data_IF_753680096957
#
_entry.id   IF_753680096957
#
_cell.length_a   1.000
_cell.length_b   1.000
_cell.length_c   1.000
_cell.angle_alpha   90.00
_cell.angle_beta   90.00
_cell.angle_gamma   90.00
#
_symmetry.space_group_name_H-M   'P 1'
#
loop_
_entity.id
_entity.type
_entity.pdbx_description
1 polymer ?
#
# COMPACT_ATOMS: atom_id res chain seq x y z
N UNK A 1 21.43 29.09 -21.14
CA UNK A 1 20.29 29.42 -20.79
C UNK A 1 19.69 30.39 -19.83
N UNK A 2 18.89 31.50 -20.33
CA UNK A 2 18.21 32.71 -19.60
C UNK A 2 17.78 32.62 -18.42
N UNK A 3 17.63 32.41 -17.22
CA UNK A 3 17.18 32.36 -16.27
C UNK A 3 15.60 32.87 -16.21
N UNK A 4 15.39 34.35 -16.86
CA UNK A 4 13.91 34.58 -17.08
C UNK A 4 13.08 33.68 -18.15
N UNK A 5 13.99 33.13 -19.13
CA UNK A 5 13.17 32.16 -19.66
C UNK A 5 12.68 30.75 -18.76
N UNK A 6 13.47 30.45 -18.06
CA UNK A 6 12.79 29.16 -17.09
C UNK A 6 11.91 29.61 -16.26
N UNK A 7 12.01 30.93 -15.83
CA UNK A 7 10.21 31.43 -15.13
C UNK A 7 9.20 31.81 -15.44
N UNK A 8 9.80 32.22 -16.95
CA UNK A 8 8.30 32.31 -17.69
C UNK A 8 7.93 31.16 -17.81
N UNK A 9 9.04 29.87 -17.92
CA UNK A 9 8.24 28.52 -18.32
C UNK A 9 7.36 28.01 -16.93
N UNK A 10 7.76 28.19 -15.84
CA UNK A 10 7.12 27.81 -14.57
C UNK A 10 5.96 28.17 -14.56
N UNK A 11 5.71 29.47 -14.97
CA UNK A 11 4.52 30.50 -14.46
C UNK A 11 3.57 29.98 -15.77
N UNK A 12 3.46 29.48 -16.74
CA UNK A 12 2.83 28.87 -18.00
C UNK A 12 2.59 27.94 -17.70
N UNK A 13 3.35 27.07 -16.96
CA UNK A 13 2.65 25.31 -16.32
C UNK A 13 2.09 25.40 -15.20
N UNK A 14 2.30 26.55 -14.02
CA UNK A 14 1.85 26.72 -13.10
C UNK A 14 0.57 27.09 -12.98
N UNK A 15 0.23 28.22 -14.20
CA UNK A 15 -0.95 28.86 -14.34
C UNK A 15 -2.10 27.69 -15.00
N UNK A 16 -1.80 26.92 -16.10
CA UNK A 16 -2.45 25.86 -16.71
C UNK A 16 -3.29 24.84 -15.93
N UNK A 17 -2.68 24.41 -14.84
CA UNK A 17 -3.29 23.26 -14.24
C UNK A 17 -4.41 23.75 -13.09
N UNK A 18 -4.62 24.84 -12.89
CA UNK A 18 -6.18 25.48 -12.33
C UNK A 18 -7.58 26.09 -13.03
N UNK A 19 -7.03 25.40 -14.49
CA UNK A 19 -8.38 25.88 -15.53
C UNK A 19 -8.68 24.39 -16.02
N UNK A 20 -8.38 23.53 -15.60
CA UNK A 20 -8.73 22.25 -15.90
C UNK A 20 -10.32 21.77 -15.70
N UNK A 21 -11.08 21.36 -15.99
CA UNK A 21 -12.52 21.10 -15.64
C UNK A 21 -12.21 19.86 -14.59
N UNK A 22 -12.75 19.38 -13.81
CA UNK A 22 -12.37 18.51 -12.49
C UNK A 22 -12.84 16.96 -13.44
N UNK A 23 -13.43 16.85 -14.26
CA UNK A 23 -13.76 15.17 -15.01
C UNK A 23 -12.36 15.19 -15.41
N UNK A 24 -11.40 16.35 -15.78
CA UNK A 24 -10.28 15.94 -16.52
C UNK A 24 -8.45 15.41 -15.97
N UNK A 25 -9.00 15.23 -14.36
CA UNK A 25 -7.88 14.54 -13.28
C UNK A 25 -7.33 13.19 -14.41
N UNK A 26 -6.70 13.46 -15.32
CA UNK A 26 -5.98 12.26 -15.53
C UNK A 26 -5.62 11.35 -14.76
N UNK A 27 -5.79 10.29 -14.66
CA UNK A 27 -5.23 9.36 -13.28
C UNK A 27 -3.99 9.24 -12.99
N UNK A 28 -4.12 9.96 -11.72
CA UNK A 28 -2.81 10.54 -11.13
C UNK A 28 -2.08 9.46 -11.06
N UNK A 29 -0.52 9.68 -11.54
CA UNK A 29 0.52 8.37 -10.92
C UNK A 29 0.52 7.86 -9.71
N UNK A 30 0.89 6.49 -9.36
CA UNK A 30 0.86 6.22 -7.81
C UNK A 30 2.29 7.07 -7.11
N UNK A 31 1.84 7.59 -5.98
CA UNK A 31 2.87 8.74 -5.09
C UNK A 31 4.64 8.07 -5.17
N UNK A 32 4.34 6.36 -5.24
CA UNK A 32 5.71 5.90 -5.39
C UNK A 32 6.18 5.57 -6.56
N UNK A 33 7.35 5.73 -6.89
CA UNK A 33 8.05 5.26 -8.02
C UNK A 33 8.09 3.90 -8.20
N UNK A 34 7.25 3.53 -9.40
CA UNK A 34 7.17 2.23 -9.23
C UNK A 34 8.17 1.45 -11.25
N UNK A 35 8.91 0.83 -11.48
CA UNK A 35 9.84 -0.13 -12.48
C UNK A 35 8.88 -0.52 -13.45
N UNK A 36 8.80 -1.71 -12.80
CA UNK A 36 7.98 -3.29 -13.47
C UNK A 36 6.28 -3.14 -13.59
N UNK A 37 5.62 -2.71 -12.37
CA UNK A 37 4.08 -2.74 -12.29
C UNK A 37 3.74 -1.28 -12.73
N UNK A 38 2.81 -1.05 -13.03
CA UNK A 38 2.05 0.23 -13.63
C UNK A 38 0.98 0.56 -12.43
N UNK A 39 0.84 1.08 -11.92
CA UNK A 39 -0.23 0.84 -10.93
C UNK A 39 -0.73 2.88 -11.20
N UNK A 40 -2.07 3.02 -11.08
CA UNK A 40 -2.55 4.91 -10.96
C UNK A 40 -3.22 5.37 -9.33
N UNK A 41 -3.17 6.19 -9.16
CA UNK A 41 -3.45 6.69 -7.79
C UNK A 41 -4.74 6.57 -7.53
N UNK A 42 -5.48 5.60 -8.52
CA UNK A 42 -7.02 4.67 -7.61
C UNK A 42 -6.56 4.06 -7.00
N UNK A 43 -6.32 2.84 -7.87
CA UNK A 43 -5.07 1.69 -7.57
C UNK A 43 -4.71 1.84 -5.92
N UNK A 44 -3.59 3.01 -6.21
CA UNK A 44 -2.99 3.12 -4.67
C UNK A 44 -3.76 3.55 -3.67
N UNK A 45 -5.11 4.50 -3.74
CA UNK A 45 -6.15 4.31 -2.71
C UNK A 45 -6.91 2.94 -2.52
N UNK A 46 -7.23 2.40 -3.51
CA UNK A 46 -7.97 1.16 -2.94
C UNK A 46 -6.81 -0.05 -2.16
N UNK A 47 -5.33 0.05 -2.82
CA UNK A 47 -4.59 -0.46 -2.00
C UNK A 47 -4.59 -0.50 -0.30
N UNK A 48 -5.03 0.74 -0.50
CA UNK A 48 -4.63 1.70 1.48
C UNK A 48 -6.34 0.98 1.89
N UNK A 49 -7.26 1.31 1.20
CA UNK A 49 -8.39 0.39 1.85
C UNK A 49 -8.75 -0.74 2.30
N UNK A 50 -7.84 -1.61 1.01
CA UNK A 50 -8.04 -2.89 1.81
C UNK A 50 -6.69 -3.33 2.64
N UNK A 51 -5.48 -2.87 2.93
CA UNK A 51 -4.84 -2.58 3.73
C UNK A 51 -5.89 -2.53 5.43
N UNK A 52 -6.29 -0.94 5.22
CA UNK A 52 -7.14 -0.79 5.86
C UNK A 52 -8.09 -1.63 6.76
N UNK A 53 -8.58 -2.44 6.14
CA UNK A 53 -9.36 -3.22 6.44
C UNK A 53 -8.61 -4.92 7.09
N UNK A 54 -7.50 -5.05 6.39
CA UNK A 54 -6.81 -6.03 6.95
C UNK A 54 -5.68 -5.80 8.57
N UNK A 55 -5.52 -4.43 8.41
CA UNK A 55 -5.22 -3.67 9.76
C UNK A 55 -5.50 -2.23 10.17
N UNK A 56 -6.96 -2.58 10.49
CA UNK A 56 -7.85 -1.28 10.78
C UNK A 56 -7.03 -0.75 11.94
N UNK A 57 -7.12 0.38 12.11
CA UNK A 57 -6.83 1.62 13.29
C UNK A 57 -8.01 1.09 14.69
N UNK A 58 -7.10 1.40 15.61
CA UNK A 58 -7.67 1.46 16.86
C UNK A 58 -7.22 1.91 17.78
N UNK A 59 -6.38 1.58 18.74
CA UNK A 59 -5.62 2.23 19.83
C UNK A 59 -4.46 2.34 19.25
N UNK A 60 -3.58 1.46 18.17
CA UNK A 60 -2.78 1.42 17.33
C UNK A 60 -2.71 1.96 16.29
N UNK A 61 -2.46 2.73 15.50
CA UNK A 61 -2.24 3.10 13.95
C UNK A 61 -3.14 2.30 13.16
N UNK A 62 -3.31 2.25 12.17
CA UNK A 62 -4.20 1.51 11.20
C UNK A 62 -2.99 1.27 9.66
N UNK A 63 -2.94 0.21 9.05
CA UNK A 63 -1.76 0.29 8.24
C UNK A 63 -2.18 1.27 6.89
N UNK A 64 -2.99 1.58 7.00
CA UNK A 64 -2.88 3.29 6.30
C UNK A 64 -2.12 4.22 6.36
N UNK A 65 -2.63 4.44 8.14
CA UNK A 65 -1.86 5.31 8.54
C UNK A 65 -0.58 5.15 9.03
N UNK A 66 -0.03 4.22 8.71
CA UNK A 66 1.47 3.77 8.85
C UNK A 66 2.10 3.71 6.80
N UNK A 67 1.06 4.02 5.85
CA UNK A 67 1.23 4.04 4.36
C UNK A 67 2.15 2.61 4.07
N UNK A 68 1.48 1.34 4.53
CA UNK A 68 1.68 -0.07 4.31
C UNK A 68 1.56 -0.49 2.99
N UNK A 69 0.35 0.05 2.40
CA UNK A 69 0.00 0.18 0.96
C UNK A 69 0.66 0.12 -0.04
N UNK A 70 1.92 1.31 0.51
CA UNK A 70 2.86 1.97 -0.46
C UNK A 70 4.24 0.66 -0.53
N UNK A 71 4.37 0.27 0.98
CA UNK A 71 5.11 -0.72 1.01
C UNK A 71 5.15 -2.18 -0.04
N UNK A 72 3.94 -2.38 0.30
CA UNK A 72 2.86 -3.62 -0.52
C UNK A 72 3.44 -3.28 -1.94
N UNK A 73 3.44 -2.12 -2.57
CA UNK A 73 3.24 -1.74 -3.98
C UNK A 73 4.38 -1.81 -4.25
N UNK A 74 5.41 -1.34 -3.50
CA UNK A 74 7.31 -1.58 -3.94
C UNK A 74 7.79 -3.11 -3.56
N UNK A 75 7.42 -3.41 -2.83
CA UNK A 75 7.48 -4.76 -2.36
C UNK A 75 7.12 -5.84 -3.72
N UNK A 76 5.94 -5.79 -4.16
CA UNK A 76 5.43 -5.94 -5.42
C UNK A 76 6.24 -5.69 -6.24
N UNK A 77 6.65 -4.54 -6.62
CA UNK A 77 7.47 -4.07 -8.25
C UNK A 77 8.63 -4.94 -8.04
N UNK A 78 9.56 -4.82 -6.77
CA UNK A 78 10.96 -5.06 -6.72
C UNK A 78 11.10 -6.37 -6.65
N UNK A 79 10.39 -7.28 -5.77
CA UNK A 79 10.84 -8.30 -4.95
C UNK A 79 9.86 -9.96 -5.77
N UNK A 80 8.65 -9.67 -6.59
CA UNK A 80 8.11 -10.60 -7.15
C UNK A 80 8.19 -10.67 -9.01
N UNK A 81 8.24 -11.63 -8.66
CA UNK A 81 8.74 -12.36 -10.11
C UNK A 81 7.74 -11.90 -11.52
N UNK A 82 7.19 -11.60 -12.69
CA UNK A 82 6.95 -10.45 -13.20
C UNK A 82 5.27 -11.40 -13.47
N UNK A 83 5.10 -12.55 -13.53
CA UNK A 83 4.15 -13.56 -13.56
C UNK A 83 3.29 -13.21 -12.18
N UNK A 84 3.78 -13.37 -11.01
CA UNK A 84 3.59 -13.13 -9.82
C UNK A 84 2.51 -11.52 -9.53
N UNK A 85 3.53 -10.69 -10.33
CA UNK A 85 3.32 -9.13 -10.44
C UNK A 85 1.84 -9.00 -11.38
N UNK A 86 1.64 -9.64 -12.67
CA UNK A 86 0.77 -9.90 -13.71
C UNK A 86 -0.57 -10.53 -12.56
N UNK A 87 -0.51 -11.32 -11.58
CA UNK A 87 -1.46 -12.31 -10.99
C UNK A 87 -2.04 -11.02 -10.03
N UNK A 88 -1.02 -10.17 -9.52
CA UNK A 88 -1.32 -9.04 -8.55
C UNK A 88 -2.53 -8.45 -9.44
N UNK A 89 -1.70 -7.96 -10.09
CA UNK A 89 -2.48 -6.68 -11.02
C UNK A 89 -4.22 -7.46 -11.25
N UNK A 90 -4.01 -8.39 -11.87
CA UNK A 90 -5.45 -9.36 -12.49
C UNK A 90 -6.40 -9.19 -11.38
N UNK A 91 -5.76 -9.81 -9.89
CA UNK A 91 -6.46 -9.79 -8.65
C UNK A 91 -7.36 -8.54 -8.00
N UNK A 92 -6.57 -7.84 -7.73
CA UNK A 92 -6.48 -6.62 -7.52
C UNK A 92 -7.87 -5.76 -8.66
N UNK A 93 -7.67 -6.38 -9.77
CA UNK A 93 -8.96 -5.76 -10.61
C UNK A 93 -10.43 -5.88 -10.50
N UNK A 94 -9.77 -7.03 -9.47
CA UNK A 94 -11.48 -7.63 -9.22
C UNK A 94 -12.39 -6.82 -8.06
N UNK A 95 -11.26 -5.92 -7.40
CA UNK A 95 -11.94 -4.72 -6.28
C UNK A 95 -12.47 -3.15 -7.03
N UNK A 96 -12.08 -3.45 -8.02
CA UNK A 96 -12.35 -2.03 -8.42
C UNK A 96 -14.04 -1.96 -8.38
N UNK A 97 -13.88 -0.79 -8.37
CA UNK A 97 -15.51 -0.05 -8.65
C UNK A 97 -16.16 -0.95 -7.61
N UNK A 98 -15.68 -1.40 -6.20
CA UNK A 98 -17.23 -1.54 -5.29
C UNK A 98 -16.53 -0.45 -4.19
N UNK A 99 -18.29 -0.51 -3.46
CA UNK A 99 -18.33 0.20 -2.55
C UNK A 99 -17.97 -0.18 -1.49
N UNK A 100 -17.25 0.91 -0.34
CA UNK A 100 -16.67 0.06 1.07
C UNK A 100 -17.20 -0.65 1.66
N UNK A 101 -18.89 -0.87 1.67
CA UNK A 101 -19.19 -2.63 2.17
C UNK A 101 -18.73 -3.56 1.94
N UNK A 102 -19.09 -2.95 0.09
CA UNK A 102 -18.85 -4.60 -0.50
C UNK A 102 -17.65 -5.19 -0.61
N UNK A 103 -16.61 -3.69 -0.50
CA UNK A 103 -14.86 -4.10 -0.47
C UNK A 103 -14.73 -4.63 0.82
N UNK A 104 -15.34 -4.57 1.63
CA UNK A 104 -15.22 -5.49 2.88
C UNK A 104 -15.43 -6.60 3.21
N UNK A 105 -16.93 -6.75 2.35
CA UNK A 105 -17.38 -8.12 2.67
C UNK A 105 -16.36 -9.60 1.74
N UNK A 106 -16.01 -8.49 0.51
CA UNK A 106 -14.92 -9.36 -0.54
C UNK A 106 -13.70 -9.78 -0.06
N UNK A 107 -13.03 -8.72 1.26
CA UNK A 107 -12.34 -9.20 1.55
C UNK A 107 -12.03 -10.39 2.64
N UNK A 108 -12.95 -10.25 3.70
CA UNK A 108 -13.59 -11.10 4.57
C UNK A 108 -13.77 -12.56 3.87
N UNK A 109 -14.63 -12.46 3.05
CA UNK A 109 -14.41 -14.05 1.68
C UNK A 109 -13.65 -14.36 1.55
N UNK A 110 -12.75 -13.61 0.94
CA UNK A 110 -11.89 -13.93 -0.04
C UNK A 110 -10.48 -14.64 1.19
N UNK A 111 -10.83 -13.80 2.68
CA UNK A 111 -9.68 -14.50 3.36
C UNK A 111 -10.16 -15.93 4.32
N UNK A 112 -11.20 -15.84 3.75
CA UNK A 112 -12.46 -17.33 4.24
C UNK A 112 -12.13 -18.21 3.45
N UNK A 113 -10.97 -18.08 2.39
CA UNK A 113 -10.87 -19.01 1.45
C UNK A 113 -11.81 -19.27 0.31
N UNK A 114 -13.02 -18.31 0.16
CA UNK A 114 -13.69 -17.98 -0.75
C UNK A 114 -13.87 -17.31 -1.82
N UNK A 115 -12.44 -17.31 -2.46
CA UNK A 115 -12.05 -16.53 -3.62
C UNK A 115 -12.85 -17.33 -5.00
N UNK A 116 -12.93 -16.20 -5.99
CA UNK A 116 -13.76 -16.70 -7.38
C UNK A 116 -12.80 -16.93 -8.32
N UNK A 117 -11.58 -17.07 -8.20
CA UNK A 117 -10.23 -17.01 -9.00
C UNK A 117 -9.14 -17.23 -8.26
N UNK A 118 -7.72 -17.29 -8.69
CA UNK A 118 -6.88 -18.15 -8.43
C UNK A 118 -6.24 -16.87 -8.22
N UNK A 119 -6.16 -16.03 -9.17
CA UNK A 119 -5.78 -14.80 -9.02
C UNK A 119 -6.44 -13.56 -8.13
N UNK A 120 -7.24 -13.70 -7.78
CA UNK A 120 -8.17 -13.40 -6.70
C UNK A 120 -7.25 -14.06 -5.16
N UNK A 121 -7.32 -15.29 -5.63
CA UNK A 121 -6.29 -15.50 -3.97
C UNK A 121 -4.97 -15.27 -4.27
N UNK A 122 -4.39 -14.88 -5.04
CA UNK A 122 -2.78 -14.55 -4.99
C UNK A 122 -2.78 -13.58 -4.63
N UNK A 123 -3.39 -12.40 -5.54
CA UNK A 123 -3.48 -10.73 -4.97
C UNK A 123 -4.04 -10.95 -3.66
N UNK A 124 -4.86 -11.27 -2.55
CA UNK A 124 -4.94 -11.22 -1.16
C UNK A 124 -4.35 -11.81 -0.59
N UNK A 125 -3.37 -12.91 -0.89
CA UNK A 125 -2.43 -13.93 0.08
C UNK A 125 -0.52 -12.62 -0.05
N UNK A 126 -0.72 -12.12 -1.46
CA UNK A 126 0.67 -11.05 -1.20
C UNK A 126 0.33 -9.76 -0.38
N UNK A 127 -1.31 -9.25 -0.74
CA UNK A 127 -1.46 -7.95 0.15
C UNK A 127 -1.35 -8.35 1.72
N UNK A 128 -1.97 -9.65 2.04
CA UNK A 128 -2.26 -9.97 3.77
C UNK A 128 -1.16 -10.14 3.97
N UNK A 129 0.19 -10.74 3.32
CA UNK A 129 1.37 -11.43 3.60
C UNK A 129 2.22 -9.93 4.23
N UNK A 130 2.13 -8.76 3.02
CA UNK A 130 3.05 -8.22 2.96
C UNK A 130 2.62 -6.85 3.82
N UNK A 131 1.01 -6.72 3.86
CA UNK A 131 0.76 -5.65 5.21
C UNK A 131 1.15 -6.26 6.39
N UNK A 132 1.19 -7.11 7.04
CA UNK A 132 1.47 -7.91 8.28
C UNK A 132 3.16 -7.54 8.38
N UNK A 133 3.51 -8.05 7.46
CA UNK A 133 5.10 -8.16 7.54
C UNK A 133 5.05 -6.33 7.80
N UNK A 134 4.95 -5.90 6.98
CA UNK A 134 5.56 -4.23 6.33
C UNK A 134 4.86 -3.72 8.30
N UNK A 135 3.78 -4.30 8.90
CA UNK A 135 3.69 -3.50 10.15
C UNK A 135 4.15 -4.14 11.53
N UNK A 136 4.46 -5.11 11.31
CA UNK A 136 5.38 -5.88 12.31
C UNK A 136 6.89 -5.30 12.37
N UNK A 137 7.20 -4.72 11.58
CA UNK A 137 8.62 -4.09 10.97
C UNK A 137 8.70 -2.74 10.83
N UNK A 138 7.17 -1.99 11.41
CA UNK A 138 7.17 -0.87 10.98
C UNK A 138 8.14 0.15 12.07
N UNK A 139 8.63 1.39 11.96
CA UNK A 139 8.83 1.95 13.52
C UNK A 139 7.96 1.91 14.60
N UNK A 140 6.57 1.83 14.16
CA UNK A 140 5.98 2.47 15.40
C UNK A 140 5.79 1.15 16.15
N UNK A 141 5.82 0.05 15.46
CA UNK A 141 6.02 -1.54 16.44
C UNK A 141 6.92 -1.42 16.94
N UNK A 142 8.08 -1.42 16.14
CA UNK A 142 9.90 -1.70 16.84
C UNK A 142 9.66 -0.82 18.02
N UNK A 143 9.57 0.40 17.81
CA UNK A 143 9.69 1.13 19.04
C UNK A 143 9.15 1.36 20.10
N UNK A 144 7.51 1.66 19.75
CA UNK A 144 6.10 1.28 20.72
C UNK A 144 5.77 -0.22 21.68
N UNK A 145 5.62 -1.06 20.61
CA UNK A 145 4.89 -2.14 21.27
C UNK A 145 6.07 -3.61 21.21
N UNK A 146 7.22 -3.52 20.83
CA UNK A 146 8.07 -4.64 21.13
C UNK A 146 9.61 -4.24 21.78
N UNK A 147 10.12 -4.72 23.04
CA UNK A 147 11.66 -4.37 23.10
C UNK A 147 12.61 -5.28 22.16
N UNK A 148 12.96 -4.37 21.15
CA UNK A 148 14.13 -4.58 20.62
C UNK A 148 15.07 -4.11 20.71
N UNK A 149 16.03 -5.34 20.77
CA UNK A 149 17.25 -5.24 21.07
C UNK A 149 18.45 -5.87 19.61
N UNK A 150 18.69 -4.87 19.41
CA UNK A 150 19.83 -5.51 17.89
C UNK A 150 20.71 -6.41 19.13
N UNK A 151 21.69 -6.26 19.37
CA UNK A 151 22.29 -7.17 20.39
C UNK A 151 22.37 -6.81 22.03
N UNK A 152 21.39 -7.92 22.18
CA UNK A 152 21.10 -8.31 24.06
C UNK A 152 22.22 -8.26 24.60
N UNK A 153 23.07 -7.74 25.57
CA UNK A 153 24.32 -8.24 25.69
C UNK A 153 24.50 -9.18 26.66
N UNK A 154 22.83 -10.04 26.96
CA UNK A 154 22.80 -10.86 27.95
C UNK A 154 21.72 -11.61 27.86
N UNK A 155 21.80 -13.13 28.31
CA UNK A 155 21.09 -13.86 27.40
C UNK A 155 20.19 -14.21 29.33
N UNK A 156 18.94 -13.88 29.18
CA UNK A 156 18.24 -14.17 29.62
C UNK A 156 16.75 -14.83 29.00
N UNK A 157 16.89 -16.27 29.32
CA UNK A 157 15.70 -17.53 28.76
C UNK A 157 14.52 -16.73 30.19
N UNK A 158 14.05 -16.70 30.93
CA UNK A 158 13.05 -15.72 31.78
C UNK A 158 12.92 -14.02 31.52
N UNK A 159 13.30 -13.88 30.79
CA UNK A 159 13.15 -12.26 30.49
C UNK A 159 11.23 -12.03 30.70
N UNK A 160 11.45 -11.36 31.80
CA UNK A 160 9.62 -10.86 32.25
C UNK A 160 8.97 -9.77 30.70
N UNK A 161 7.66 -10.67 30.22
CA UNK A 161 7.25 -9.93 29.40
C UNK A 161 6.22 -8.76 30.04
N UNK A 162 6.11 -7.65 29.97
CA UNK A 162 5.40 -7.07 30.63
C UNK A 162 4.44 -6.68 30.00
N UNK A 163 3.00 -7.38 30.28
CA UNK A 163 1.90 -7.16 30.28
C UNK A 163 1.06 -6.09 29.80
#
# INVERSE_FOLDING_TARGET
>A
MNRRLAIKQIMIFGGGLALLPSGLRAAGKASVWLNHVRMDAAEEKLLGEIAEIIIPKTTTPGAKDLGLHLFVMKMVDDCYKPQDQKRFMSGLAAFKGLDPTALKEMVVQVNAGKAESDDIKAFFRIMKQQTINGYLNSKYVMTNLVKWELVPARYNGYFPVKS
#
